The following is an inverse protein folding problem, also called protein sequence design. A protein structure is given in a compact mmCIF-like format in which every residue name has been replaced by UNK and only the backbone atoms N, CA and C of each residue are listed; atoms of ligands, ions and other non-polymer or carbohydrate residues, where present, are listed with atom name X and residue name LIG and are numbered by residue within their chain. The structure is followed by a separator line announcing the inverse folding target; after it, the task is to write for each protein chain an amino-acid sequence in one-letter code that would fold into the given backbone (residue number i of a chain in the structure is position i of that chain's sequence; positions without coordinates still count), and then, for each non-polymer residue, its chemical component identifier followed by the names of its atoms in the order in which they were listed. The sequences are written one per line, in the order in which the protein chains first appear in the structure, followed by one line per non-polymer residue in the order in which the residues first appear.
data_IF_145021968480
#
_entry.id   IF_145021968480
#
_cell.length_a   1.000
_cell.length_b   1.000
_cell.length_c   1.000
_cell.angle_alpha   90.00
_cell.angle_beta   90.00
_cell.angle_gamma   90.00
#
_symmetry.space_group_name_H-M   'P 1'
#
loop_
_entity.id
_entity.type
_entity.pdbx_description
1 polymer ?
#
# COMPACT_ATOMS: atom_id res chain seq x y z
N UNK A 1 0.64 -14.53 -3.32
CA UNK A 1 0.47 -14.25 -2.21
C UNK A 1 1.58 -13.11 -2.21
N UNK A 2 0.82 -12.13 -1.64
CA UNK A 2 2.10 -10.83 -1.27
C UNK A 2 2.11 -11.38 0.31
N UNK A 3 3.31 -11.07 0.43
CA UNK A 3 3.68 -10.69 1.84
C UNK A 3 5.27 -10.13 2.44
N UNK A 4 4.66 -9.44 3.29
CA UNK A 4 5.86 -8.43 4.64
C UNK A 4 6.40 -9.39 5.41
N UNK A 5 7.23 -8.65 6.18
CA UNK A 5 7.94 -8.84 7.23
C UNK A 5 7.45 -7.65 8.28
N UNK A 6 7.17 -8.17 9.53
CA UNK A 6 6.99 -6.41 10.63
C UNK A 6 8.85 -6.38 10.66
N UNK A 7 8.97 -4.64 10.91
CA UNK A 7 10.36 -3.87 10.92
C UNK A 7 11.08 -5.08 12.18
N UNK A 8 10.54 -5.57 12.95
CA UNK A 8 11.10 -6.20 14.46
C UNK A 8 11.66 -7.59 13.76
N UNK A 9 10.86 -8.08 12.92
CA UNK A 9 11.39 -9.04 12.28
C UNK A 9 10.54 -10.52 12.95
N UNK A 10 9.34 -10.20 14.06
CA UNK A 10 9.10 -11.10 14.53
C UNK A 10 7.41 -11.48 13.77
N UNK A 11 6.75 -11.20 12.49
CA UNK A 11 5.71 -11.56 12.13
C UNK A 11 6.17 -11.63 10.56
N UNK A 12 5.45 -12.24 10.03
CA UNK A 12 4.95 -12.40 8.30
C UNK A 12 3.35 -11.88 8.41
N UNK A 13 3.25 -11.10 7.81
CA UNK A 13 1.44 -10.67 7.12
C UNK A 13 1.76 -10.95 5.74
N UNK A 14 0.79 -11.45 5.39
CA UNK A 14 0.27 -12.22 4.00
C UNK A 14 -1.48 -12.31 3.68
N UNK A 15 -1.35 -11.85 2.31
CA UNK A 15 -2.74 -12.57 1.60
C UNK A 15 -2.91 -14.25 1.79
N UNK A 16 -4.25 -14.12 2.01
CA UNK A 16 -4.53 -15.63 1.80
C UNK A 16 -5.98 -16.24 1.07
N UNK A 17 -5.69 -16.71 -0.16
CA UNK A 17 -7.30 -16.59 -0.70
C UNK A 17 -7.89 -18.45 -0.13
N UNK A 18 -9.26 -18.35 -0.02
CA UNK A 18 -9.71 -19.62 0.81
C UNK A 18 -11.02 -19.57 0.16
N UNK A 19 -11.29 -20.02 -0.59
CA UNK A 19 -12.89 -20.14 -0.73
C UNK A 19 -13.19 -19.46 -2.43
N UNK A 20 -12.04 -18.49 -2.84
CA UNK A 20 -12.09 -17.32 -3.93
C UNK A 20 -12.13 -15.94 -3.02
N UNK A 21 -12.32 -16.25 -1.74
CA UNK A 21 -12.12 -15.12 -0.65
C UNK A 21 -10.91 -14.51 -0.15
N UNK A 22 -10.60 -13.52 -0.39
CA UNK A 22 -8.78 -12.99 -0.11
C UNK A 22 -8.64 -12.66 0.96
N UNK A 23 -8.33 -12.90 2.25
CA UNK A 23 -8.63 -12.34 3.94
C UNK A 23 -6.87 -11.84 4.22
N UNK A 24 -6.61 -11.35 5.02
CA UNK A 24 -4.82 -11.39 5.48
C UNK A 24 -4.84 -11.77 6.68
N UNK A 25 -4.14 -12.32 6.90
CA UNK A 25 -3.53 -13.55 7.48
C UNK A 25 -1.91 -12.97 7.88
N UNK A 26 -1.58 -13.66 9.56
CA UNK A 26 -0.46 -13.26 9.74
C UNK A 26 -0.04 -14.93 10.64
N UNK A 27 1.29 -14.73 11.05
CA UNK A 27 2.36 -16.12 11.18
C UNK A 27 3.68 -15.87 12.04
N UNK A 28 4.17 -16.66 12.56
CA UNK A 28 5.72 -15.93 12.96
C UNK A 28 6.39 -16.64 11.83
N UNK A 29 7.89 -16.12 11.65
CA UNK A 29 8.91 -16.23 10.56
C UNK A 29 9.09 -18.18 11.07
N UNK A 30 8.72 -19.34 11.65
CA UNK A 30 8.80 -20.17 11.80
C UNK A 30 7.47 -21.12 11.46
N UNK A 31 6.36 -20.19 11.16
CA UNK A 31 5.64 -20.81 10.87
C UNK A 31 4.29 -21.32 11.88
N UNK A 32 4.93 -20.66 13.09
CA UNK A 32 3.48 -21.16 14.18
C UNK A 32 2.96 -19.33 14.27
N UNK A 33 2.02 -19.85 15.45
CA UNK A 33 1.19 -18.69 15.72
C UNK A 33 0.02 -17.97 14.19
N UNK A 34 -0.16 -19.02 13.61
CA UNK A 34 -0.99 -18.53 12.58
C UNK A 34 -2.53 -17.88 12.88
N UNK A 35 -2.97 -16.71 12.54
CA UNK A 35 -4.17 -16.17 12.33
C UNK A 35 -4.25 -15.33 11.54
N UNK A 36 -5.84 -15.64 11.56
CA UNK A 36 -6.54 -14.61 10.44
C UNK A 36 -6.90 -12.97 11.19
N UNK A 37 -7.06 -12.37 10.31
CA UNK A 37 -6.99 -11.24 10.50
C UNK A 37 -8.28 -10.68 10.55
N UNK A 38 -8.90 -10.70 8.73
CA UNK A 38 -9.79 -10.31 8.21
C UNK A 38 -10.50 -11.17 7.82
N UNK A 39 -11.78 -10.94 7.85
CA UNK A 39 -13.21 -11.77 7.76
C UNK A 39 -14.44 -10.85 6.99
N UNK A 40 -13.68 -10.84 5.42
CA UNK A 40 -14.62 -9.80 4.74
C UNK A 40 -15.38 -11.14 3.72
N UNK A 41 -16.45 -10.58 3.68
CA UNK A 41 -17.18 -11.45 2.24
C UNK A 41 -16.95 -11.15 1.09
N UNK A 42 -16.86 -9.34 0.52
CA UNK A 42 -16.94 -8.83 -0.59
C UNK A 42 -15.70 -8.47 -1.00
N UNK A 43 -14.98 -8.12 0.12
CA UNK A 43 -13.46 -7.71 -0.28
C UNK A 43 -12.71 -8.02 -0.40
N UNK A 44 -11.77 -7.78 -1.33
CA UNK A 44 -10.29 -8.82 -1.68
C UNK A 44 -9.00 -7.96 -0.92
N UNK A 45 -8.22 -8.28 0.18
CA UNK A 45 -7.42 -7.30 0.54
C UNK A 45 -5.60 -8.09 0.23
N UNK A 46 -4.80 -7.22 -0.11
CA UNK A 46 -3.88 -7.93 -0.31
C UNK A 46 -2.96 -6.60 -0.35
N UNK A 47 -1.80 -7.04 -0.81
CA UNK A 47 -0.17 -5.92 -0.31
C UNK A 47 -0.50 -5.78 0.91
N UNK A 48 0.32 -6.30 1.70
CA UNK A 48 0.15 -6.03 3.56
C UNK A 48 1.28 -5.78 3.57
N UNK A 49 1.53 -4.39 4.11
CA UNK A 49 3.19 -4.41 5.22
C UNK A 49 2.89 -3.94 6.44
N UNK A 50 3.51 -4.04 6.97
CA UNK A 50 3.80 -3.73 8.94
C UNK A 50 4.28 -1.95 8.47
N UNK A 51 3.43 -1.04 9.28
CA UNK A 51 3.93 0.10 9.54
C UNK A 51 5.29 0.13 11.02
N UNK A 52 6.11 1.08 10.75
CA UNK A 52 6.99 1.24 12.07
C UNK A 52 7.25 0.78 13.18
N UNK A 53 5.52 0.78 13.63
CA UNK A 53 4.91 0.15 14.95
C UNK A 53 5.08 -1.08 15.48
N UNK A 54 5.28 -1.95 14.30
CA UNK A 54 5.10 -3.18 14.64
C UNK A 54 3.64 -3.99 15.04
N UNK A 55 3.26 -3.04 15.19
CA UNK A 55 1.29 -3.36 14.80
C UNK A 55 0.34 -3.40 14.45
N UNK A 56 0.53 -1.82 12.82
CA UNK A 56 -0.62 -1.81 12.38
C UNK A 56 -0.10 -1.96 11.25
N UNK A 57 -1.32 -2.87 9.99
CA UNK A 57 -0.81 -2.79 8.86
C UNK A 57 -1.67 -2.11 7.66
N UNK A 58 -0.44 -1.55 7.03
CA UNK A 58 -0.95 -0.80 5.91
C UNK A 58 -1.50 -2.14 4.96
N UNK A 59 -2.40 -1.79 4.02
CA UNK A 59 -2.77 -2.86 2.59
C UNK A 59 -3.86 -1.87 1.86
N UNK A 60 -4.11 -2.47 0.52
CA UNK A 60 -5.15 -2.35 -0.32
C UNK A 60 -6.31 -3.36 -0.27
N UNK A 61 -7.49 -2.62 -0.85
CA UNK A 61 -8.49 -4.20 -1.63
C UNK A 61 -9.40 -3.44 -2.08
N UNK A 62 -10.16 -4.65 -3.21
CA UNK A 62 -10.89 -4.10 -3.73
C UNK A 62 -12.34 -5.02 -3.53
N UNK A 63 -13.25 -4.50 -4.17
CA UNK A 63 -14.45 -5.30 -4.01
C UNK A 63 -14.83 -6.33 -5.25
N UNK A 64 -15.14 -7.51 -4.51
CA UNK A 64 -15.36 -8.31 -5.85
C UNK A 64 -16.87 -8.06 -7.01
N UNK A 65 -17.65 -7.94 -5.95
CA UNK A 65 -18.90 -7.15 -6.54
C UNK A 65 -18.53 -5.91 -7.44
N UNK A 66 -17.68 -5.04 -7.48
CA UNK A 66 -16.96 -3.90 -8.32
C UNK A 66 -15.97 -4.51 -9.66
N UNK A 67 -15.37 -5.61 -9.23
CA UNK A 67 -14.25 -5.73 -10.84
C UNK A 67 -14.82 -6.19 -12.07
N UNK A 68 -14.41 -5.79 -12.84
CA UNK A 68 -14.20 -5.46 -13.76
C UNK A 68 -15.68 -4.86 -14.78
N UNK A 69 -16.13 -4.30 -13.75
CA UNK A 69 -17.56 -3.80 -14.12
C UNK A 69 -17.33 -2.34 -14.01
N UNK A 70 -16.24 -1.79 -13.19
CA UNK A 70 -15.52 -0.23 -12.83
C UNK A 70 -14.47 -0.15 -13.32
N UNK A 71 -14.18 0.59 -14.48
CA UNK A 71 -12.44 0.30 -14.79
C UNK A 71 -11.56 1.48 -14.94
N UNK A 72 -10.45 1.79 -14.28
CA UNK A 72 -9.90 1.00 -13.66
C UNK A 72 -10.60 0.50 -12.33
N UNK A 73 -10.55 -0.80 -11.95
CA UNK A 73 -11.07 -0.78 -10.72
C UNK A 73 -10.94 -0.69 -9.24
N UNK A 74 -11.95 0.08 -8.89
CA UNK A 74 -11.34 1.22 -7.24
C UNK A 74 -10.61 0.37 -6.53
N UNK A 75 -9.99 0.29 -5.97
CA UNK A 75 -8.98 -0.24 -4.74
C UNK A 75 -8.80 1.27 -3.86
N UNK A 76 -9.14 0.43 -2.11
CA UNK A 76 -8.87 1.76 -1.02
C UNK A 76 -7.71 0.95 -0.36
N UNK A 77 -7.09 2.19 0.40
CA UNK A 77 -6.66 2.12 1.14
C UNK A 77 -7.06 1.89 2.72
N UNK A 78 -6.84 0.67 3.84
CA UNK A 78 -6.67 0.53 4.73
C UNK A 78 -5.70 0.45 5.50
N UNK A 79 -5.79 0.91 7.14
CA UNK A 79 -5.06 0.51 8.08
C UNK A 79 -5.67 -0.66 8.87
N UNK A 80 -4.90 -1.71 9.71
CA UNK A 80 -5.75 -2.61 10.63
C UNK A 80 -4.32 -2.83 11.28
N UNK A 81 -4.83 -3.04 13.06
CA UNK A 81 -4.03 -4.09 13.84
C UNK A 81 -4.04 -4.80 13.67
N UNK A 82 -2.62 -5.93 13.59
CA UNK A 82 -2.19 -7.45 13.47
C UNK A 82 -3.17 -8.28 14.61
N UNK A 83 -3.97 -7.67 15.54
CA UNK A 83 -5.08 -7.95 16.02
C UNK A 83 -5.88 -7.99 15.32
N UNK A 84 -6.63 -7.62 14.23
CA UNK A 84 -7.72 -7.38 13.73
C UNK A 84 -8.78 -5.95 14.51
N UNK A 85 -8.45 -5.37 15.02
CA UNK A 85 -8.52 -4.20 15.96
C UNK A 85 -8.04 -3.08 14.69
N UNK A 86 -9.01 -1.79 15.38
CA UNK A 86 -8.44 -0.54 14.66
C UNK A 86 -8.30 -0.28 13.01
N UNK A 87 -9.53 -0.97 12.36
CA UNK A 87 -9.81 -1.27 11.37
C UNK A 87 -10.47 0.50 10.64
N UNK A 88 -9.11 1.26 9.34
CA UNK A 88 -9.88 2.27 9.75
C UNK A 88 -9.42 2.51 7.97
N UNK A 89 -10.28 3.12 7.11
CA UNK A 89 -10.30 3.70 5.53
C UNK A 89 -9.36 4.52 5.30
N UNK A 90 -8.30 5.01 4.66
CA UNK A 90 -7.28 5.70 4.57
C UNK A 90 -7.37 6.56 3.11
N UNK A 91 -8.31 5.80 1.99
CA UNK A 91 -8.65 6.97 1.03
C UNK A 91 -9.98 6.57 0.59
N UNK A 92 -10.57 7.74 0.02
CA UNK A 92 -11.92 8.05 0.16
C UNK A 92 -12.74 8.49 -1.13
N UNK A 93 -11.75 8.16 -1.99
CA UNK A 93 -12.15 8.01 -3.53
C UNK A 93 -12.20 6.72 -4.45
N UNK A 94 -12.67 7.51 -5.40
CA UNK A 94 -13.30 5.53 -6.17
C UNK A 94 -11.80 5.69 -7.20
N UNK A 95 -10.48 5.65 -6.79
CA UNK A 95 -9.25 5.61 -7.91
C UNK A 95 -9.56 4.11 -7.64
N UNK A 96 -8.35 3.58 -8.76
CA UNK A 96 -7.46 2.63 -8.40
C UNK A 96 -6.34 3.08 -7.53
N UNK A 97 -6.10 2.78 -6.07
CA UNK A 97 -4.93 2.93 -5.22
C UNK A 97 -4.09 1.06 -5.20
N UNK A 98 -3.17 1.37 -5.55
CA UNK A 98 -2.66 0.04 -5.98
C UNK A 98 -1.18 0.15 -5.45
N UNK A 99 -0.87 -1.10 -5.26
CA UNK A 99 0.47 -1.23 -4.48
C UNK A 99 1.41 0.36 -3.40
N UNK A 100 0.23 -0.17 -2.06
CA UNK A 100 1.13 0.44 -1.36
C UNK A 100 2.09 0.40 -0.54
N UNK A 101 3.36 0.88 -0.19
CA UNK A 101 4.27 0.75 0.97
C UNK A 101 4.86 2.15 1.75
N UNK A 102 4.92 1.14 3.05
CA UNK A 102 4.69 2.38 3.89
C UNK A 102 6.04 3.37 4.04
N UNK A 103 6.10 4.22 4.32
CA UNK A 103 7.24 5.48 4.91
C UNK A 103 7.90 5.22 6.36
N UNK A 104 9.22 4.88 6.35
CA UNK A 104 9.42 4.50 7.60
C UNK A 104 9.13 5.86 9.00
N UNK A 105 8.60 6.87 8.16
CA UNK A 105 8.19 7.75 9.10
C UNK A 105 6.70 7.65 10.00
N UNK A 106 6.41 6.62 9.32
CA UNK A 106 5.22 5.79 10.13
C UNK A 106 3.75 6.45 9.91
N UNK A 107 3.95 7.72 9.33
CA UNK A 107 2.71 8.50 8.90
C UNK A 107 2.63 8.50 7.25
N UNK A 108 3.61 8.24 6.36
CA UNK A 108 3.32 8.85 4.73
C UNK A 108 3.18 7.06 4.15
N UNK A 109 3.01 7.29 3.01
CA UNK A 109 2.89 5.77 2.14
C UNK A 109 3.30 6.41 0.52
N UNK A 110 3.60 5.44 0.23
CA UNK A 110 3.78 5.74 -1.66
C UNK A 110 3.25 4.66 -2.40
N UNK A 111 2.28 4.92 -3.31
CA UNK A 111 1.12 3.95 -3.72
C UNK A 111 1.11 4.42 -5.68
N UNK A 112 0.52 3.76 -6.13
CA UNK A 112 0.47 3.66 -7.66
C UNK A 112 -1.39 4.17 -7.75
N UNK A 113 -1.17 5.13 -8.42
CA UNK A 113 -2.68 5.26 -9.08
C UNK A 113 -2.69 5.22 -10.49
N UNK A 114 -3.60 4.98 -11.25
CA UNK A 114 -4.60 5.45 -12.92
C UNK A 114 -4.70 6.63 -12.90
N UNK A 115 -3.93 7.69 -13.52
CA UNK A 115 -4.32 8.98 -14.37
C UNK A 115 -5.06 9.16 -14.90
N UNK A 116 -4.70 8.39 -16.45
CA UNK A 116 -5.26 8.86 -17.58
C UNK A 116 -5.01 7.05 -18.00
N UNK A 117 -5.77 6.89 -19.10
CA UNK A 117 -5.83 5.31 -19.94
C UNK A 117 -4.30 5.00 -20.37
N UNK A 118 -3.42 3.67 -19.31
CA UNK A 118 -2.53 3.40 -19.69
C UNK A 118 -1.06 4.17 -19.27
N UNK A 119 -2.03 5.05 -18.37
CA UNK A 119 -0.61 5.97 -17.36
C UNK A 119 -0.78 6.06 -16.10
N UNK A 120 0.16 4.96 -15.46
CA UNK A 120 0.17 4.58 -13.72
C UNK A 120 1.22 5.45 -13.37
N UNK A 121 1.10 5.92 -12.50
CA UNK A 121 1.70 7.48 -11.31
C UNK A 121 2.17 6.75 -10.21
N UNK A 122 3.69 6.96 -9.64
CA UNK A 122 3.48 7.09 -8.23
C UNK A 122 2.94 8.19 -7.12
N UNK A 123 2.42 8.40 -6.37
CA UNK A 123 1.97 9.17 -5.35
C UNK A 123 2.26 9.08 -4.13
N UNK A 124 2.61 10.10 -3.37
CA UNK A 124 2.19 9.88 -1.68
C UNK A 124 1.26 10.17 -1.43
N UNK A 125 0.93 9.10 -0.03
CA UNK A 125 -0.46 9.70 0.59
C UNK A 125 0.13 10.19 2.20
N UNK A 126 -0.77 10.53 2.68
CA UNK A 126 -0.73 10.82 4.19
C UNK A 126 -1.33 10.02 5.32
N UNK A 127 -1.14 8.98 6.23
CA UNK A 127 -2.49 8.43 6.84
C UNK A 127 -3.28 9.10 7.82
N UNK A 128 -2.99 10.55 7.89
CA UNK A 128 -3.66 11.70 8.36
C UNK A 128 -5.03 12.12 7.51
N UNK A 129 -4.67 11.86 6.24
CA UNK A 129 -5.63 12.41 5.55
C UNK A 129 -5.51 12.90 4.38
N UNK A 130 -6.31 13.90 3.25
CA UNK A 130 -5.34 15.05 2.39
C UNK A 130 -5.11 14.22 1.35
N UNK A 131 -5.42 15.30 0.24
CA UNK A 131 -5.21 14.89 -1.16
C UNK A 131 -3.59 14.40 -1.25
N UNK A 132 -3.95 13.31 -2.07
CA UNK A 132 -2.02 12.68 -2.22
C UNK A 132 -1.86 13.36 -3.93
N UNK A 133 -0.16 13.72 -3.06
CA UNK A 133 1.00 14.01 -3.94
C UNK A 133 1.83 13.12 -5.12
N UNK A 134 1.31 13.46 -6.30
CA UNK A 134 1.90 12.46 -7.49
C UNK A 134 3.06 12.90 -7.45
N UNK A 135 4.65 11.80 -7.71
CA UNK A 135 5.11 12.07 -7.52
C UNK A 135 6.35 12.03 -8.83
N UNK A 136 5.79 10.96 -9.76
CA UNK A 136 6.25 10.90 -11.25
C UNK A 136 5.25 11.10 -11.96
N UNK A 137 5.65 11.77 -13.38
CA UNK A 137 5.28 12.21 -14.62
C UNK A 137 5.49 11.91 -15.92
N UNK A 138 5.64 10.39 -15.74
CA UNK A 138 6.22 9.66 -17.00
C UNK A 138 4.28 9.40 -17.87
N UNK A 139 4.56 9.39 -19.25
CA UNK A 139 3.84 8.69 -19.85
C UNK A 139 4.22 7.19 -19.70
N UNK A 140 3.13 6.85 -19.20
CA UNK A 140 2.96 4.96 -19.33
C UNK A 140 3.06 4.27 -18.06
N UNK A 141 3.84 3.19 -17.49
CA UNK A 141 3.96 2.71 -16.25
C UNK A 141 5.00 3.17 -15.73
N UNK A 142 4.85 3.64 -13.97
CA UNK A 142 5.88 3.90 -13.27
C UNK A 142 4.62 3.17 -12.01
N UNK A 143 5.72 1.82 -11.32
CA UNK A 143 4.49 1.01 -10.14
C UNK A 143 5.66 0.60 -9.80
N UNK A 144 5.26 -0.82 -8.42
CA UNK A 144 6.07 -1.09 -7.17
C UNK A 144 6.77 -0.06 -6.74
N UNK A 145 6.31 1.12 -6.15
CA UNK A 145 7.45 1.70 -5.46
C UNK A 145 7.71 0.55 -4.13
N UNK A 146 8.79 1.56 -3.80
CA UNK A 146 9.90 1.16 -2.26
C UNK A 146 10.38 1.88 -1.81
N UNK A 147 10.37 2.56 0.07
CA UNK A 147 11.34 3.14 -0.05
C UNK A 147 12.30 2.69 1.03
N UNK A 148 13.45 3.30 0.83
CA UNK A 148 14.84 3.24 1.11
C UNK A 148 14.42 2.93 3.05
N UNK A 149 14.76 2.32 3.83
CA UNK A 149 15.29 2.03 5.46
C UNK A 149 15.25 3.55 6.19
N UNK A 150 16.08 4.13 5.53
CA UNK A 150 16.13 6.48 5.65
C UNK A 150 15.07 7.20 5.52
N UNK A 151 14.34 6.60 4.31
CA UNK A 151 13.42 7.53 3.96
C UNK A 151 13.73 8.59 2.75
N UNK A 152 15.34 7.72 2.25
CA UNK A 152 16.01 9.33 1.69
C UNK A 152 15.73 8.94 -0.11
N UNK A 153 15.00 7.46 -0.22
CA UNK A 153 15.64 7.23 -1.84
C UNK A 153 14.54 6.59 -2.23
N UNK A 154 13.55 6.29 -3.25
CA UNK A 154 12.34 5.86 -3.44
C UNK A 154 12.64 4.93 -5.09
N UNK A 155 12.87 3.36 -4.84
CA UNK A 155 12.84 2.79 -6.13
C UNK A 155 11.27 2.57 -6.31
N UNK A 156 11.09 2.44 -7.37
CA UNK A 156 10.13 1.91 -8.85
C UNK A 156 10.56 1.56 -10.19
N UNK A 157 9.79 0.73 -10.47
CA UNK A 157 9.50 0.43 -12.14
C UNK A 157 9.13 1.02 -13.57
N UNK A 158 9.88 1.59 -13.85
CA UNK A 158 9.31 2.14 -15.00
C UNK A 158 9.28 1.74 -16.22
N UNK A 159 8.26 1.74 -16.93
CA UNK A 159 8.09 1.18 -18.75
C UNK A 159 8.49 1.91 -19.67
N UNK A 160 9.37 1.50 -20.31
CA UNK A 160 10.12 2.52 -21.69
C UNK A 160 9.87 1.79 -22.39
N UNK A 161 8.68 0.81 -22.77
CA UNK A 161 8.46 0.57 -24.39
C UNK A 161 6.69 0.90 -24.68
N UNK A 162 6.15 1.08 -25.55
CA UNK A 162 4.65 1.19 -25.84
C UNK A 162 3.37 0.12 -25.61
N UNK A 163 3.59 -0.62 -24.60
CA UNK A 163 2.74 -1.37 -23.72
C UNK A 163 2.78 -1.55 -22.07
N UNK A 164 1.47 -1.80 -21.36
CA UNK A 164 1.41 -2.08 -19.98
C UNK A 164 2.55 -2.58 -19.67
N UNK A 165 3.58 -2.64 -18.44
CA UNK A 165 4.24 -3.09 -17.61
C UNK A 165 5.68 -3.60 -18.97
N UNK A 166 5.60 -3.12 -20.07
CA UNK A 166 6.69 -3.52 -21.03
C UNK A 166 8.21 -3.03 -20.97
N UNK A 167 9.06 -4.13 -21.08
CA UNK A 167 10.50 -3.45 -20.68
C UNK A 167 10.50 -2.23 -19.81
N UNK A 168 10.25 -2.67 -18.36
CA UNK A 168 10.32 -1.97 -17.18
C UNK A 168 12.03 -1.95 -16.59
N UNK A 169 12.43 -0.72 -16.39
CA UNK A 169 13.16 -0.62 -15.40
C UNK A 169 13.78 -0.03 -14.31
N UNK A 170 14.20 -0.75 -13.48
CA UNK A 170 14.24 0.18 -11.96
C UNK A 170 15.02 1.17 -12.04
N UNK A 171 14.24 2.21 -11.63
CA UNK A 171 14.43 3.63 -11.62
C UNK A 171 14.97 4.05 -9.95
N UNK A 172 15.49 4.86 -9.57
CA UNK A 172 15.83 5.64 -8.14
C UNK A 172 15.56 7.08 -8.29
N UNK A 173 15.10 7.16 -7.18
CA UNK A 173 14.93 8.69 -7.01
C UNK A 173 15.22 9.17 -5.69
N UNK A 174 15.59 10.52 -5.65
CA UNK A 174 16.00 11.10 -4.29
C UNK A 174 14.47 11.83 -4.21
N UNK A 175 14.06 11.69 -3.19
CA UNK A 175 13.05 11.93 -2.17
C UNK A 175 13.43 12.78 -0.84
N UNK A 176 14.68 12.72 -0.69
CA UNK A 176 15.32 13.33 1.17
C UNK A 176 14.06 14.27 1.23
N UNK A 177 13.91 15.25 0.12
CA UNK A 177 13.44 16.94 0.90
C UNK A 177 11.90 16.57 1.29
N UNK A 178 11.55 14.93 1.05
CA UNK A 178 10.40 14.53 2.07
C UNK A 178 9.86 14.46 3.15
N UNK A 179 11.13 14.16 4.12
CA UNK A 179 11.64 13.90 5.05
C UNK A 179 10.90 12.91 5.41
N UNK A 180 10.71 11.75 4.86
CA UNK A 180 10.05 10.39 5.01
C UNK A 180 10.80 9.03 6.30
N UNK A 181 12.07 9.83 6.50
CA UNK A 181 13.02 8.71 7.63
C UNK A 181 12.42 8.68 8.83
N UNK A 182 12.83 7.52 9.91
CA UNK A 182 12.58 7.18 11.02
C UNK A 182 12.90 8.13 11.92
N UNK A 183 13.48 8.98 11.68
CA UNK A 183 13.83 10.20 12.58
C UNK A 183 12.18 11.04 12.93
N UNK A 184 11.53 10.92 12.67
CA UNK A 184 9.92 11.84 11.88
C UNK A 184 8.80 11.02 12.27
N UNK A 185 9.33 9.83 13.22
CA UNK A 185 8.46 8.52 13.36
C UNK A 185 8.07 9.15 14.54
N UNK A 186 6.37 9.58 14.98
CA UNK A 186 5.63 10.16 16.10
C UNK A 186 4.56 9.29 16.44
N UNK A 187 4.55 7.51 16.15
CA UNK A 187 2.71 6.77 15.76
C UNK A 187 2.17 7.32 14.79
N UNK A 188 1.69 6.23 14.60
CA UNK A 188 0.39 6.27 13.56
C UNK A 188 -0.51 7.46 13.56
N UNK A 189 -0.85 8.17 12.61
CA UNK A 189 -1.68 9.15 12.88
C UNK A 189 -3.21 9.14 12.89
N UNK A 190 -3.83 9.34 13.11
CA UNK A 190 -5.48 9.59 13.70
C UNK A 190 -5.61 9.78 12.24
N UNK A 191 -6.82 9.53 11.39
CA UNK A 191 -7.40 10.21 10.47
C UNK A 191 -8.15 11.31 10.58
N UNK A 192 -7.89 12.27 9.80
CA UNK A 192 -8.86 13.68 9.16
C UNK A 192 -9.91 13.19 7.71
N UNK A 193 -11.31 12.25 8.18
CA UNK A 193 -12.08 12.16 6.85
C UNK A 193 -12.50 13.68 6.01
N UNK A 194 -12.34 13.08 4.94
CA UNK A 194 -12.74 14.74 3.78
C UNK A 194 -13.95 15.17 4.77
N UNK A 195 -14.37 16.47 4.67
CA UNK A 195 -15.89 17.05 4.71
C UNK A 195 -16.91 16.28 3.51
N UNK A 196 -17.96 15.89 4.28
CA UNK A 196 -19.09 15.59 3.06
C UNK A 196 -19.69 16.31 2.79
#
# INVERSE_FOLDING_TARGET
AEVSVSPDGQWLVFGRQIDGKMDLWRMRPDGTDEQQITFTDDWQEGAPFYLPDNETILYRAWKRSEYGKIKPTPMTVFTIKHDGTGHTVRTFDQAMNWAPYPAPDGRHYVFVRVVEDNNWEVFLGDLAGGEPKRLTFNPGFDGFPSLSPDGTKMLFARSTGGGFMSNLYTHVMDVSSLNLGPANFKGVPDITPPAT
#
